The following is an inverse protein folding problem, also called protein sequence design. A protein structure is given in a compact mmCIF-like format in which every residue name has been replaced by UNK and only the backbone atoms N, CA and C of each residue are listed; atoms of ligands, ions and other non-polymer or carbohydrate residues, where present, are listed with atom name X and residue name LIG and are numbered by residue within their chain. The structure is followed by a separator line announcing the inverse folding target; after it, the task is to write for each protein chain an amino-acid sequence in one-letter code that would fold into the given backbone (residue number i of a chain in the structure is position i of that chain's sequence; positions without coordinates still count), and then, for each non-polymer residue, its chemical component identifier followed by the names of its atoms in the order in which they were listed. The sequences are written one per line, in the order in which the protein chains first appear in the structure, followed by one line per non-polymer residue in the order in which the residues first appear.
data_IF_428490012035
#
_entry.id   IF_428490012035
#
_cell.length_a   1.000
_cell.length_b   1.000
_cell.length_c   1.000
_cell.angle_alpha   90.00
_cell.angle_beta   90.00
_cell.angle_gamma   90.00
#
_symmetry.space_group_name_H-M   'P 1'
#
loop_
_entity.id
_entity.type
_entity.pdbx_description
1 polymer ?
#
# COMPACT_ATOMS: atom_id res chain seq x y z
N UNK A 1 8.00 -2.17 8.92
CA UNK A 1 7.24 -1.03 8.93
C UNK A 1 6.99 -0.12 7.82
N UNK A 2 7.87 0.84 9.20
CA UNK A 2 8.84 2.14 8.30
C UNK A 2 9.55 2.01 7.57
N UNK A 3 10.60 0.88 8.06
CA UNK A 3 11.72 0.55 6.68
C UNK A 3 11.39 0.01 5.68
N UNK A 4 9.64 -0.52 5.60
CA UNK A 4 9.79 -1.11 3.90
C UNK A 4 8.93 -0.07 3.48
N UNK A 5 8.22 1.04 3.74
CA UNK A 5 8.03 2.03 3.27
C UNK A 5 8.99 2.99 2.72
N UNK A 6 9.77 3.64 3.89
CA UNK A 6 10.68 4.04 3.01
C UNK A 6 12.06 3.32 2.05
N UNK A 7 12.17 2.10 2.11
CA UNK A 7 12.14 1.75 0.47
C UNK A 7 11.77 2.10 -0.34
N UNK A 8 10.20 2.23 -0.73
CA UNK A 8 9.44 3.25 -1.83
C UNK A 8 10.08 4.38 -2.45
N UNK A 9 10.98 5.30 -1.92
CA UNK A 9 11.75 6.41 -2.31
C UNK A 9 13.46 5.73 -1.78
N UNK A 10 13.44 4.48 -1.76
CA UNK A 10 15.10 4.69 -1.88
C UNK A 10 15.53 4.73 -3.01
N UNK A 11 17.45 4.81 -2.79
CA UNK A 11 18.44 5.34 -3.93
C UNK A 11 17.95 4.48 -5.23
N UNK A 12 17.56 3.22 -5.12
CA UNK A 12 17.47 2.73 -6.44
C UNK A 12 16.41 3.11 -7.26
N UNK A 13 15.28 3.63 -6.42
CA UNK A 13 13.66 4.22 -7.08
C UNK A 13 14.40 5.66 -7.81
N UNK A 14 15.53 6.61 -7.07
CA UNK A 14 15.93 7.43 -7.52
C UNK A 14 16.68 7.67 -8.87
N UNK A 15 17.42 6.74 -8.59
CA UNK A 15 18.30 6.06 -10.10
C UNK A 15 17.73 5.77 -11.09
N UNK A 16 16.51 4.64 -11.42
CA UNK A 16 15.81 4.59 -12.21
C UNK A 16 14.87 5.94 -13.11
N UNK A 17 14.22 6.81 -11.95
CA UNK A 17 13.97 7.77 -12.22
C UNK A 17 14.83 8.57 -12.74
N UNK A 18 15.87 8.97 -12.51
CA UNK A 18 16.87 9.83 -13.30
C UNK A 18 17.04 9.39 -14.68
N UNK A 19 17.18 7.87 -14.39
CA UNK A 19 17.72 7.23 -16.17
C UNK A 19 16.40 7.35 -16.94
N UNK A 20 15.03 7.09 -16.60
CA UNK A 20 13.52 7.52 -17.35
C UNK A 20 13.96 8.81 -18.04
N UNK A 21 14.15 9.84 -17.24
CA UNK A 21 14.08 11.16 -17.19
C UNK A 21 15.57 11.81 -18.31
N UNK A 22 16.52 10.99 -17.90
CA UNK A 22 17.12 11.36 -19.22
C UNK A 22 16.80 10.62 -20.71
N UNK A 23 16.60 9.45 -20.87
CA UNK A 23 16.04 8.56 -21.36
C UNK A 23 14.86 10.05 -22.59
N UNK A 24 13.86 10.46 -21.48
CA UNK A 24 12.78 11.10 -21.99
C UNK A 24 13.40 12.47 -22.74
N UNK A 25 14.52 13.13 -21.68
CA UNK A 25 15.29 14.03 -22.50
C UNK A 25 16.03 13.92 -23.46
N UNK A 26 16.53 12.64 -24.09
CA UNK A 26 17.20 12.33 -25.45
C UNK A 26 16.57 11.99 -26.13
N UNK A 27 14.87 11.83 -25.88
CA UNK A 27 14.15 11.42 -27.25
C UNK A 27 14.26 9.64 -27.73
N UNK A 28 14.84 9.23 -26.82
CA UNK A 28 15.68 7.45 -26.82
C UNK A 28 14.41 7.13 -25.85
N UNK A 29 14.01 5.76 -26.73
CA UNK A 29 12.55 5.13 -26.51
C UNK A 29 13.83 3.88 -25.37
N UNK A 30 12.72 3.74 -23.63
CA UNK A 30 13.17 2.66 -23.10
C UNK A 30 13.81 1.61 -23.39
N UNK A 31 15.18 1.19 -23.13
CA UNK A 31 16.01 0.01 -23.47
C UNK A 31 14.57 -0.87 -22.80
N UNK A 32 14.66 -2.21 -23.59
CA UNK A 32 14.31 -3.37 -22.71
C UNK A 32 14.72 -3.65 -21.50
N UNK A 33 16.42 -3.54 -21.43
CA UNK A 33 17.26 -3.80 -20.03
C UNK A 33 16.24 -3.05 -19.11
N UNK A 34 16.39 -1.36 -19.15
CA UNK A 34 15.71 -0.66 -18.09
C UNK A 34 14.49 -0.90 -17.92
N UNK A 35 13.30 -1.54 -18.62
CA UNK A 35 11.94 -1.91 -18.01
C UNK A 35 12.10 -3.02 -17.44
N UNK A 36 13.31 -4.08 -17.62
CA UNK A 36 13.58 -4.74 -17.11
C UNK A 36 13.91 -4.84 -15.22
N UNK A 37 14.65 -3.82 -15.78
CA UNK A 37 15.42 -3.24 -13.74
C UNK A 37 14.05 -2.51 -13.17
N UNK A 38 13.37 -1.73 -13.70
CA UNK A 38 12.00 -1.05 -12.86
C UNK A 38 11.30 -2.53 -12.81
N UNK A 39 10.85 -3.05 -13.35
CA UNK A 39 9.96 -4.39 -13.14
C UNK A 39 10.18 -5.34 -11.70
N UNK A 40 11.80 -5.63 -12.19
CA UNK A 40 12.04 -6.48 -11.42
C UNK A 40 12.32 -5.57 -9.63
N UNK A 41 12.99 -4.16 -9.79
CA UNK A 41 12.71 -3.52 -8.62
C UNK A 41 11.13 -3.36 -7.91
N UNK A 42 10.41 -2.96 -8.87
CA UNK A 42 8.57 -2.71 -8.11
C UNK A 42 8.86 -4.03 -7.89
N UNK A 43 8.28 -5.13 -8.47
CA UNK A 43 7.75 -6.80 -7.66
C UNK A 43 8.95 -6.96 -6.54
N UNK A 44 9.91 -6.72 -5.96
CA UNK A 44 10.65 -6.84 -4.76
C UNK A 44 9.65 -6.29 -4.02
N UNK A 45 10.10 -4.74 -4.05
CA UNK A 45 9.27 -4.17 -3.26
C UNK A 45 7.46 -4.23 -3.05
N UNK A 46 6.77 -4.73 -3.95
CA UNK A 46 5.09 -5.08 -3.84
C UNK A 46 5.29 -6.50 -3.06
N UNK A 47 6.59 -7.10 -3.06
CA UNK A 47 6.54 -8.82 -1.92
C UNK A 47 6.49 -8.20 -0.69
N UNK A 48 7.43 -7.36 -0.62
CA UNK A 48 8.02 -7.06 0.66
C UNK A 48 6.76 -6.09 1.57
N UNK A 49 6.12 -5.69 0.59
CA UNK A 49 5.09 -4.55 1.25
C UNK A 49 3.32 -6.02 1.37
N UNK A 50 3.38 -6.79 0.33
CA UNK A 50 2.74 -7.59 0.69
C UNK A 50 3.21 -8.54 2.01
N UNK A 51 3.76 -9.43 1.99
CA UNK A 51 4.26 -9.27 3.46
C UNK A 51 4.18 -8.79 4.91
N UNK A 52 4.29 -7.59 4.59
CA UNK A 52 3.87 -6.73 5.63
C UNK A 52 2.47 -6.75 6.09
N UNK A 53 1.75 -6.53 5.10
CA UNK A 53 -0.09 -6.41 4.85
C UNK A 53 -0.36 -7.78 5.46
N UNK A 54 0.14 -8.74 5.38
CA UNK A 54 -0.19 -9.88 5.52
C UNK A 54 0.04 -9.66 7.39
N UNK A 55 1.04 -9.31 7.81
CA UNK A 55 1.51 -9.55 9.52
C UNK A 55 0.85 -8.69 10.07
N UNK A 56 0.41 -7.56 9.39
CA UNK A 56 -0.39 -6.23 9.66
C UNK A 56 -1.89 -6.91 10.11
N UNK A 57 -2.45 -7.52 9.19
CA UNK A 57 -3.57 -8.76 9.07
C UNK A 57 -3.61 -10.00 10.22
N UNK A 58 -2.89 -10.15 10.71
CA UNK A 58 -2.62 -11.09 11.29
C UNK A 58 -2.71 -10.40 12.52
N UNK A 59 -2.12 -9.25 13.08
CA UNK A 59 -1.68 -8.77 13.86
C UNK A 59 -3.30 -8.13 14.67
N UNK A 60 -4.41 -7.60 13.56
CA UNK A 60 -5.32 -7.26 13.55
C UNK A 60 -6.42 -8.58 13.68
N UNK A 61 -6.62 -9.14 13.33
CA UNK A 61 -7.34 -10.38 13.63
C UNK A 61 -7.02 -10.88 15.08
N UNK A 62 -5.79 -11.43 15.52
CA UNK A 62 -5.04 -11.71 16.92
C UNK A 62 -5.92 -10.64 17.82
N UNK A 63 -5.62 -9.31 17.55
CA UNK A 63 -6.07 -8.47 18.18
C UNK A 63 -7.88 -8.18 18.50
N UNK A 64 -8.22 -8.28 17.25
CA UNK A 64 -9.84 -8.23 17.46
C UNK A 64 -10.48 -9.68 18.40
N UNK A 65 -9.77 -10.37 18.16
CA UNK A 65 -9.77 -12.07 19.03
C UNK A 65 -9.52 -11.64 20.31
N UNK A 66 -8.94 -11.27 20.85
CA UNK A 66 -8.30 -11.22 22.37
C UNK A 66 -9.22 -10.11 23.26
N UNK A 67 -9.72 -8.87 22.10
CA UNK A 67 -11.00 -7.82 22.51
C UNK A 67 -12.57 -8.72 22.46
N UNK A 68 -12.59 -9.83 21.42
CA UNK A 68 -14.42 -9.78 21.35
C UNK A 68 -14.41 -11.07 22.57
N UNK A 69 -12.91 -11.78 22.96
CA UNK A 69 -13.40 -13.46 23.42
C UNK A 69 -12.94 -12.82 24.99
N UNK A 70 -12.03 -11.69 25.07
CA UNK A 70 -11.24 -12.12 26.79
C UNK A 70 -11.84 -10.61 27.59
N UNK A 71 -12.11 -9.46 26.78
CA UNK A 71 -12.34 -8.58 27.37
C UNK A 71 -13.63 -7.34 27.58
N UNK A 72 -14.47 -8.42 26.23
CA UNK A 72 -15.85 -7.71 25.79
C UNK A 72 -16.91 -8.93 26.29
N UNK A 73 -17.67 -8.08 27.07
CA UNK A 73 -19.39 -9.27 27.21
C UNK A 73 -19.98 -9.45 25.92
N UNK A 74 -20.39 -10.42 25.62
CA UNK A 74 -21.21 -10.55 24.32
C UNK A 74 -22.00 -9.66 23.65
N UNK A 75 -22.63 -8.74 24.41
CA UNK A 75 -23.84 -7.57 23.93
C UNK A 75 -22.43 -6.77 23.61
N UNK A 76 -21.45 -6.46 24.35
CA UNK A 76 -20.13 -5.31 23.98
C UNK A 76 -19.72 -5.65 22.49
N UNK A 77 -19.20 -6.73 22.30
CA UNK A 77 -18.77 -7.57 21.38
C UNK A 77 -19.35 -7.44 20.24
N UNK A 78 -20.69 -7.51 20.48
CA UNK A 78 -21.67 -7.38 19.13
C UNK A 78 -21.48 -6.03 18.60
N UNK A 79 -21.90 -4.73 19.17
CA UNK A 79 -21.90 -3.37 19.15
C UNK A 79 -20.35 -3.07 18.69
N UNK A 80 -19.56 -3.48 19.10
CA UNK A 80 -18.02 -3.02 18.88
C UNK A 80 -18.33 -3.75 17.29
N UNK A 81 -18.40 -4.86 17.20
CA UNK A 81 -18.22 -6.01 15.46
C UNK A 81 -19.12 -4.73 14.42
N UNK A 82 -20.34 -4.04 14.78
CA UNK A 82 -21.25 -3.70 14.02
C UNK A 82 -20.43 -2.08 14.01
N UNK A 83 -19.77 -1.65 14.89
CA UNK A 83 -18.73 -0.07 14.95
C UNK A 83 -17.73 -0.39 13.63
N UNK A 84 -17.03 -1.15 13.65
CA UNK A 84 -15.56 -1.68 12.99
C UNK A 84 -16.27 -2.23 11.86
N UNK A 85 -17.38 -2.81 11.58
CA UNK A 85 -18.00 -2.99 10.32
C UNK A 85 -18.08 -1.98 9.51
N UNK A 86 -19.06 -0.83 10.52
CA UNK A 86 -18.92 0.65 9.91
C UNK A 86 -18.15 1.37 9.34
N UNK A 87 -16.65 0.98 10.17
CA UNK A 87 -15.31 1.92 9.98
C UNK A 87 -14.91 1.20 8.47
N UNK A 88 -14.84 -0.05 8.70
CA UNK A 88 -14.44 -0.59 7.46
C UNK A 88 -14.95 -0.40 6.10
N UNK A 89 -16.09 -0.33 6.05
CA UNK A 89 -16.81 0.18 4.83
C UNK A 89 -16.61 1.50 4.78
N UNK A 90 -16.49 2.71 5.49
CA UNK A 90 -16.29 4.32 5.67
C UNK A 90 -14.90 4.30 4.92
N UNK A 91 -13.93 3.27 5.60
CA UNK A 91 -12.53 3.83 5.31
C UNK A 91 -12.61 3.24 3.65
N UNK A 92 -13.33 2.20 3.55
CA UNK A 92 -12.79 1.73 1.91
C UNK A 92 -13.51 2.91 0.85
N UNK A 93 -15.25 3.04 1.48
CA UNK A 93 -15.20 4.20 0.13
C UNK A 93 -14.84 5.60 0.12
N UNK A 94 -13.93 6.11 1.07
CA UNK A 94 -13.05 6.89 1.41
C UNK A 94 -11.92 6.61 0.40
N UNK A 95 -11.05 5.49 0.19
CA UNK A 95 -10.10 5.41 -0.49
C UNK A 95 -10.68 5.05 -1.62
N UNK A 96 -11.37 4.82 -2.18
CA UNK A 96 -12.01 4.70 -3.48
C UNK A 96 -12.41 6.42 -3.90
N UNK A 97 -12.84 7.13 -2.85
CA UNK A 97 -12.82 9.03 -3.53
C UNK A 97 -11.76 9.02 -3.54
N UNK A 98 -10.45 9.28 -2.74
CA UNK A 98 -9.35 9.57 -2.70
C UNK A 98 -9.00 9.45 -4.21
N UNK A 99 -8.96 7.77 -4.75
CA UNK A 99 -8.02 7.18 -5.60
C UNK A 99 -8.84 8.03 -7.10
N UNK A 100 -9.79 8.16 -7.17
CA UNK A 100 -10.83 8.51 -8.03
C UNK A 100 -10.41 10.62 -8.25
N UNK A 101 -10.09 10.70 -7.06
CA UNK A 101 -9.56 12.30 -7.26
C UNK A 101 -8.40 12.27 -7.70
N UNK A 102 -7.40 11.25 -7.47
CA UNK A 102 -6.09 11.00 -7.92
C UNK A 102 -5.66 11.31 -9.17
N UNK A 103 -6.58 10.27 -10.00
CA UNK A 103 -6.69 10.05 -11.04
C UNK A 103 -7.49 10.95 -12.09
N UNK A 104 -8.11 11.44 -11.48
CA UNK A 104 -8.78 12.68 -12.49
C UNK A 104 -8.41 14.10 -12.57
N UNK A 105 -7.36 14.22 -11.84
CA UNK A 105 -6.35 15.55 -12.01
C UNK A 105 -5.59 15.14 -13.35
N UNK A 106 -5.14 15.42 -13.84
CA UNK A 106 -4.12 15.65 -15.18
C UNK A 106 -2.61 15.85 -14.40
N UNK A 107 -1.85 15.27 -14.53
CA UNK A 107 -0.57 15.16 -13.82
C UNK A 107 -0.28 16.59 -14.81
N UNK A 108 0.33 18.01 -14.85
CA UNK A 108 0.80 19.08 -15.61
C UNK A 108 2.31 18.43 -15.37
#
# INVERSE_FOLDING_TARGET
MARVQESAADASMVELSHLATQMIMRRTTPCLRVNQRVDATLVAKENQMEELLHAADDLRLRTLRAIVHDILTPIQAVHFLIAVAELHLRLHDWGKRRDAVATSHPSI
#
